data_IF_101640816715
#
_entry.id   IF_101640816715
#
_cell.length_a   1.000
_cell.length_b   1.000
_cell.length_c   1.000
_cell.angle_alpha   90.00
_cell.angle_beta   90.00
_cell.angle_gamma   90.00
#
_symmetry.space_group_name_H-M   'P 1'
#
loop_
_entity.id
_entity.type
_entity.pdbx_description
1 polymer ?
#
# COMPACT_ATOMS: atom_id res chain seq x y z
N UNK A 1 11.99 25.07 9.65
CA UNK A 1 13.24 23.98 9.22
C UNK A 1 12.85 22.15 10.07
N UNK A 2 13.84 21.21 9.45
CA UNK A 2 13.09 19.91 10.55
C UNK A 2 13.11 19.96 11.53
N UNK A 3 13.90 20.84 12.69
CA UNK A 3 12.93 21.20 14.13
C UNK A 3 11.45 21.28 13.60
N UNK A 4 11.10 22.09 13.17
CA UNK A 4 9.59 22.47 13.21
C UNK A 4 8.93 22.11 12.86
N UNK A 5 8.89 21.23 11.76
CA UNK A 5 7.78 20.04 11.37
C UNK A 5 7.68 18.90 12.21
N UNK A 6 8.95 18.73 13.15
CA UNK A 6 8.73 17.29 13.94
C UNK A 6 8.16 17.91 15.51
N UNK A 7 8.10 19.19 15.67
CA UNK A 7 7.99 19.91 16.36
C UNK A 7 5.72 19.75 16.03
N UNK A 8 5.34 19.97 14.97
CA UNK A 8 4.21 19.71 14.57
C UNK A 8 3.60 18.99 14.41
N UNK A 9 4.31 18.20 13.85
CA UNK A 9 3.82 16.50 14.00
C UNK A 9 3.43 16.00 15.73
N UNK A 10 4.67 16.27 16.37
CA UNK A 10 4.17 15.84 17.85
C UNK A 10 2.74 16.42 17.78
N UNK A 11 3.03 17.86 17.93
CA UNK A 11 1.98 18.73 18.19
C UNK A 11 0.16 18.07 18.32
N UNK A 12 0.55 17.69 16.49
CA UNK A 12 -0.86 17.01 16.38
C UNK A 12 -1.45 15.59 16.50
N UNK A 13 -0.05 14.81 16.86
CA UNK A 13 -0.70 14.03 17.22
C UNK A 13 -1.23 13.56 18.85
N UNK A 14 -0.54 14.97 19.32
CA UNK A 14 -1.68 14.91 20.79
C UNK A 14 -2.38 15.72 21.14
N UNK A 15 -3.47 16.16 19.80
CA UNK A 15 -4.82 16.03 19.45
C UNK A 15 -5.29 14.89 19.35
N UNK A 16 -5.07 14.01 18.59
CA UNK A 16 -5.78 12.50 18.19
C UNK A 16 -6.32 12.16 19.44
N UNK A 17 -7.54 11.40 19.20
CA UNK A 17 -8.21 10.70 20.12
C UNK A 17 -7.51 9.50 20.78
N UNK A 18 -7.33 8.88 21.91
CA UNK A 18 -6.73 8.34 23.00
C UNK A 18 -6.02 6.79 22.20
N UNK A 19 -6.96 6.31 21.39
CA UNK A 19 -6.99 4.92 21.18
C UNK A 19 -5.80 5.02 19.81
N UNK A 20 -6.00 6.00 19.19
CA UNK A 20 -4.76 6.76 17.72
C UNK A 20 -3.88 6.92 18.43
N UNK A 21 -4.00 8.28 19.18
CA UNK A 21 -2.59 8.57 19.61
C UNK A 21 -1.68 7.51 20.41
N UNK A 22 -1.95 6.63 20.90
CA UNK A 22 -0.66 5.60 20.96
C UNK A 22 -0.04 4.79 20.09
N UNK A 23 -0.78 4.47 19.04
CA UNK A 23 -0.43 3.96 17.69
C UNK A 23 0.60 5.24 17.04
N UNK A 24 0.14 6.43 16.93
CA UNK A 24 0.61 7.14 16.25
C UNK A 24 2.05 8.00 17.13
N UNK A 25 1.94 7.94 18.15
CA UNK A 25 2.85 8.45 19.02
C UNK A 25 4.18 7.13 19.31
N UNK A 26 3.67 5.98 19.10
CA UNK A 26 4.66 4.24 19.16
C UNK A 26 5.06 4.32 17.81
N UNK A 27 4.56 4.86 17.00
CA UNK A 27 5.53 4.94 15.39
C UNK A 27 6.35 6.45 15.48
N UNK A 28 5.80 7.33 15.71
CA UNK A 28 7.00 8.51 15.94
C UNK A 28 8.17 7.97 16.94
N UNK A 29 7.86 7.27 18.33
CA UNK A 29 9.29 6.89 18.71
C UNK A 29 10.20 6.11 18.08
N UNK A 30 9.31 5.09 17.76
CA UNK A 30 10.45 4.24 16.56
C UNK A 30 10.99 4.72 15.15
N UNK A 31 10.48 5.95 14.56
CA UNK A 31 10.97 6.61 13.30
C UNK A 31 12.51 7.49 14.17
N UNK A 32 12.39 8.42 15.22
CA UNK A 32 12.98 8.77 15.96
C UNK A 32 14.50 7.42 16.21
N UNK A 33 14.40 6.37 16.36
CA UNK A 33 15.36 5.23 16.76
C UNK A 33 15.77 4.85 15.68
N UNK A 34 15.53 4.68 14.47
CA UNK A 34 15.70 3.96 13.41
C UNK A 34 17.16 5.03 12.95
N UNK A 35 18.30 3.92 12.29
CA UNK A 35 19.75 4.72 12.12
C UNK A 35 19.92 3.90 11.02
N UNK A 36 19.18 3.32 10.11
CA UNK A 36 19.30 3.09 8.53
C UNK A 36 19.03 4.08 7.34
N UNK A 37 18.78 3.94 6.34
CA UNK A 37 18.77 4.43 5.08
C UNK A 37 17.24 4.85 5.24
N UNK A 38 16.92 6.10 4.10
CA UNK A 38 15.41 6.23 3.86
C UNK A 38 15.04 5.61 3.47
N UNK A 39 14.13 4.10 3.40
CA UNK A 39 14.51 3.08 1.88
C UNK A 39 13.66 2.15 2.46
N UNK A 40 13.00 1.67 1.89
CA UNK A 40 11.93 0.48 1.65
C UNK A 40 12.00 -0.46 2.93
N UNK A 41 13.07 -0.13 3.51
CA UNK A 41 13.22 -1.24 4.82
C UNK A 41 13.25 -0.18 6.25
N UNK A 42 13.21 0.94 6.19
CA UNK A 42 12.47 2.06 7.32
C UNK A 42 11.11 1.75 7.30
N UNK A 43 10.46 1.79 5.60
CA UNK A 43 8.77 1.46 5.76
C UNK A 43 8.59 0.26 6.41
N UNK A 44 8.73 -0.68 5.66
CA UNK A 44 8.76 -2.09 6.29
C UNK A 44 8.63 -2.01 7.96
N UNK A 45 10.00 -1.40 8.51
CA UNK A 45 9.85 -1.34 9.91
C UNK A 45 8.91 -0.65 10.48
N UNK A 46 8.96 0.54 10.01
CA UNK A 46 7.87 1.48 10.64
C UNK A 46 6.14 0.96 10.51
N UNK A 47 5.92 0.25 9.39
CA UNK A 47 4.74 -0.41 9.17
C UNK A 47 4.02 -1.62 10.03
N UNK A 48 5.09 -1.82 10.70
CA UNK A 48 5.27 -3.12 11.50
C UNK A 48 5.00 -4.33 10.99
N UNK A 49 5.43 -4.72 9.39
CA UNK A 49 5.32 -5.73 8.45
C UNK A 49 4.70 -5.20 7.37
N UNK A 50 5.20 -4.91 6.24
CA UNK A 50 4.65 -4.49 4.98
C UNK A 50 3.50 -4.16 4.38
N UNK A 51 2.67 -3.93 4.98
CA UNK A 51 1.44 -3.65 4.88
C UNK A 51 1.15 -1.47 4.44
N UNK A 52 2.37 -1.08 5.28
CA UNK A 52 2.45 0.25 5.15
C UNK A 52 3.79 0.57 4.05
N UNK A 53 4.43 -0.18 3.12
CA UNK A 53 4.75 -0.18 2.00
C UNK A 53 4.10 -0.24 1.05
N UNK A 54 2.93 -0.55 0.86
CA UNK A 54 2.28 -0.87 0.09
C UNK A 54 1.50 0.95 0.18
N UNK A 55 1.20 0.87 1.68
CA UNK A 55 0.63 2.23 1.52
C UNK A 55 1.71 3.47 1.33
N UNK A 56 2.69 2.99 1.72
CA UNK A 56 3.77 4.34 1.12
C UNK A 56 4.01 4.50 -0.29
N UNK A 57 4.15 3.28 -1.20
CA UNK A 57 3.74 3.39 -2.83
C UNK A 57 2.53 4.21 -2.90
N UNK A 58 1.50 4.03 -2.65
CA UNK A 58 0.60 4.44 -2.95
C UNK A 58 0.44 6.07 -2.49
N UNK A 59 1.50 6.55 -1.09
CA UNK A 59 1.57 7.96 -1.06
C UNK A 59 2.40 8.88 -1.42
N UNK A 60 3.33 8.17 -2.20
CA UNK A 60 4.01 8.54 -3.21
C UNK A 60 3.98 8.61 -4.64
N UNK A 61 2.59 8.97 -4.96
CA UNK A 61 1.76 9.49 -6.50
C UNK A 61 0.38 9.38 -6.70
N UNK A 62 -0.49 7.98 -6.88
CA UNK A 62 -1.21 7.62 -6.68
C UNK A 62 -1.58 5.54 -6.55
N UNK A 63 -2.35 5.57 -5.32
CA UNK A 63 -2.58 4.20 -5.37
C UNK A 63 -3.34 3.39 -6.02
N UNK A 64 -4.10 3.96 -6.90
CA UNK A 64 -4.91 3.00 -8.00
C UNK A 64 -4.11 2.51 -9.44
N UNK A 65 -3.39 3.46 -9.57
CA UNK A 65 -2.24 3.52 -10.49
C UNK A 65 -1.38 2.03 -10.44
N UNK A 66 -0.79 2.21 -8.71
CA UNK A 66 0.25 0.91 -8.19
C UNK A 66 -0.48 -0.02 -8.39
N UNK A 67 -1.41 -0.19 -8.01
CA UNK A 67 -2.58 -1.15 -7.61
C UNK A 67 -2.56 -2.10 -9.16
N UNK A 68 -3.65 -0.97 -10.38
CA UNK A 68 -3.37 -1.66 -11.84
C UNK A 68 -2.57 -2.00 -12.22
N UNK A 69 -1.28 -1.29 -11.78
CA UNK A 69 0.27 -2.05 -12.31
C UNK A 69 0.65 -3.51 -11.93
N UNK A 70 0.36 -3.33 -10.36
CA UNK A 70 0.60 -5.06 -9.58
C UNK A 70 -0.19 -5.61 -9.89
N UNK A 71 -1.22 -5.97 -10.77
CA UNK A 71 -2.10 -6.60 -10.62
C UNK A 71 -1.85 -6.93 -12.44
N UNK A 72 -1.12 -5.78 -12.82
CA UNK A 72 -1.14 -6.52 -14.14
C UNK A 72 -2.44 -6.24 -15.13
N UNK A 73 -3.15 -5.08 -14.86
CA UNK A 73 -4.44 -4.48 -15.27
C UNK A 73 -3.51 -3.52 -16.37
N UNK A 74 -2.48 -2.57 -15.94
CA UNK A 74 -1.65 -1.54 -16.46
C UNK A 74 -0.49 -1.81 -17.18
N UNK A 75 0.33 -1.54 -17.78
CA UNK A 75 1.81 -1.33 -18.08
C UNK A 75 2.38 -0.35 -17.35
N UNK A 76 3.31 -0.01 -16.80
CA UNK A 76 4.20 0.40 -15.94
C UNK A 76 3.94 1.94 -16.44
N UNK A 77 4.03 2.19 -18.36
CA UNK A 77 3.96 3.46 -18.95
C UNK A 77 3.08 3.76 -19.24
N UNK A 78 1.74 3.29 -19.79
CA UNK A 78 0.28 3.49 -19.88
C UNK A 78 -0.62 3.81 -19.19
N UNK A 79 -0.16 4.87 -17.86
CA UNK A 79 -0.70 5.69 -16.96
C UNK A 79 -1.31 6.31 -17.02
N UNK A 80 -2.49 6.78 -18.24
CA UNK A 80 -2.73 7.65 -18.08
C UNK A 80 -4.34 7.45 -17.70
N UNK A 81 -4.77 8.27 -16.87
CA UNK A 81 -5.87 8.17 -15.55
C UNK A 81 -7.17 8.37 -16.02
N UNK A 82 -7.43 8.96 -17.52
CA UNK A 82 -8.54 9.69 -17.79
C UNK A 82 -9.75 8.71 -18.31
N UNK A 83 -9.44 7.98 -18.37
CA UNK A 83 -10.04 6.78 -19.76
C UNK A 83 -9.53 5.36 -19.65
N UNK A 84 -9.54 4.78 -18.28
CA UNK A 84 -9.11 3.54 -18.12
C UNK A 84 -11.18 2.67 -17.98
N UNK A 85 -10.87 1.60 -18.32
CA UNK A 85 -11.98 1.03 -18.22
C UNK A 85 -11.35 0.18 -16.41
N UNK A 86 -12.42 0.45 -15.65
CA UNK A 86 -12.14 -0.22 -14.44
C UNK A 86 -12.33 -2.06 -14.12
N UNK A 87 -11.28 -2.56 -13.55
CA UNK A 87 -11.61 -4.24 -14.01
C UNK A 87 -12.95 -4.43 -12.77
N UNK A 88 -13.33 -5.42 -12.97
CA UNK A 88 -14.59 -5.98 -12.15
C UNK A 88 -14.15 -6.56 -10.92
N UNK A 89 -14.75 -6.49 -9.95
CA UNK A 89 -14.28 -7.34 -8.80
C UNK A 89 -14.46 -9.46 -9.16
N UNK A 90 -14.75 -9.68 -9.93
CA UNK A 90 -14.16 -10.84 -10.55
C UNK A 90 -13.23 -11.16 -11.42
N UNK A 91 -12.74 -9.92 -12.07
CA UNK A 91 -11.54 -9.78 -12.84
C UNK A 91 -10.46 -9.96 -11.96
N UNK A 92 -10.59 -8.84 -10.76
CA UNK A 92 -9.63 -8.44 -10.09
C UNK A 92 -9.00 -9.80 -8.81
N UNK A 93 -10.12 -10.33 -8.82
CA UNK A 93 -10.35 -12.02 -7.95
C UNK A 93 -9.47 -12.48 -8.61
N UNK A 94 -9.75 -13.21 -9.85
CA UNK A 94 -9.30 -14.10 -10.48
C UNK A 94 -7.73 -13.79 -11.07
N UNK A 95 -7.05 -12.60 -11.42
CA UNK A 95 -5.72 -12.10 -11.65
C UNK A 95 -5.00 -12.62 -10.24
N UNK A 96 -5.61 -12.04 -9.07
CA UNK A 96 -4.74 -12.25 -7.94
C UNK A 96 -4.44 -13.90 -7.35
N UNK A 97 -5.86 -14.11 -7.66
CA UNK A 97 -5.26 -16.02 -8.11
C UNK A 97 -4.37 -16.35 -8.72
N UNK A 98 -4.16 -16.00 -9.88
CA UNK A 98 -3.60 -16.48 -10.99
C UNK A 98 -1.56 -15.97 -10.72
N UNK A 99 -1.51 -14.78 -10.23
CA UNK A 99 -0.12 -14.09 -9.65
C UNK A 99 0.42 -15.11 -8.55
N UNK A 100 -1.15 -14.74 -7.58
CA UNK A 100 -0.67 -15.68 -6.14
C UNK A 100 0.17 -16.78 -6.62
N UNK A 101 -0.43 -17.75 -7.30
CA UNK A 101 -0.23 -19.23 -8.11
C UNK A 101 0.89 -18.94 -8.17
N UNK A 102 1.71 -18.11 -8.83
CA UNK A 102 3.06 -17.75 -9.92
C UNK A 102 4.11 -17.29 -8.34
N UNK A 103 3.87 -16.89 -7.56
CA UNK A 103 4.31 -16.17 -6.28
C UNK A 103 4.84 -17.24 -5.10
N UNK A 104 3.95 -18.40 -5.61
CA UNK A 104 4.88 -19.76 -4.81
C UNK A 104 5.79 -20.38 -4.54
N UNK A 105 6.50 -20.63 -3.77
CA UNK A 105 7.62 -21.16 -3.81
C UNK A 105 7.61 -22.51 -4.76
N UNK A 106 6.42 -23.65 -4.39
CA UNK A 106 6.31 -24.96 -5.37
C UNK A 106 6.17 -24.70 -6.56
N UNK A 107 5.96 -23.56 -7.60
CA UNK A 107 6.10 -23.28 -8.56
C UNK A 107 7.48 -22.50 -9.77
N UNK A 108 8.15 -22.76 -8.74
CA UNK A 108 9.66 -22.04 -9.02
C UNK A 108 9.99 -20.59 -8.94
N UNK A 109 9.56 -19.53 -8.04
CA UNK A 109 9.70 -18.63 -7.86
C UNK A 109 11.34 -18.57 -7.03
N UNK A 110 11.99 -17.09 -7.14
CA UNK A 110 13.07 -16.72 -6.34
C UNK A 110 13.00 -16.54 -4.97
N UNK A 111 12.97 -17.96 -4.05
CA UNK A 111 12.82 -18.05 -3.02
C UNK A 111 12.74 -16.55 -1.88
N UNK A 112 13.78 -15.73 -2.26
CA UNK A 112 14.04 -14.47 -1.36
C UNK A 112 12.99 -13.81 -1.69
N UNK A 113 12.10 -13.75 -2.54
CA UNK A 113 11.33 -12.59 -2.64
C UNK A 113 9.78 -13.28 -2.91
N UNK A 114 9.27 -14.26 -2.82
CA UNK A 114 7.91 -14.54 -2.97
C UNK A 114 7.28 -14.03 -1.59
N UNK A 115 7.62 -14.17 -0.38
CA UNK A 115 6.35 -13.58 0.81
C UNK A 115 6.24 -12.02 0.40
N UNK A 116 6.89 -11.23 0.00
CA UNK A 116 6.86 -9.79 -0.52
C UNK A 116 6.17 -9.63 -1.17
N UNK A 117 6.10 -10.35 -2.68
CA UNK A 117 5.33 -10.68 -3.16
C UNK A 117 3.64 -10.89 -3.14
N UNK A 118 3.44 -11.76 -2.25
CA UNK A 118 2.50 -12.11 -2.00
C UNK A 118 1.26 -11.07 -1.48
N UNK A 119 1.85 -10.28 -0.80
CA UNK A 119 1.75 -9.10 0.33
C UNK A 119 1.35 -7.99 -0.62
N UNK A 120 2.37 -7.68 -1.63
CA UNK A 120 2.18 -7.06 -2.37
C UNK A 120 0.33 -6.96 -3.35
N UNK A 121 0.72 -8.43 -3.79
CA UNK A 121 -0.64 -9.02 -3.90
C UNK A 121 -2.02 -8.33 -3.51
N UNK A 122 -2.21 -8.92 -2.23
CA UNK A 122 -2.80 -8.44 -1.20
C UNK A 122 -3.13 -7.09 -0.73
N UNK A 123 -2.87 -6.19 -0.92
CA UNK A 123 -2.83 -4.97 -0.71
C UNK A 123 -3.16 -4.36 -2.25
N UNK A 124 -2.88 -4.56 -3.63
CA UNK A 124 -3.24 -4.16 -4.64
C UNK A 124 -4.63 -4.53 -4.86
N UNK A 125 -5.05 -5.68 -4.26
CA UNK A 125 -6.54 -6.92 -4.53
C UNK A 125 -6.89 -5.34 -3.64
N UNK A 126 -7.03 -5.41 -2.14
CA UNK A 126 -7.74 -4.15 -1.19
C UNK A 126 -7.51 -2.72 -2.11
N UNK A 127 -7.04 -2.29 -2.36
CA UNK A 127 -7.50 -0.93 -3.16
C UNK A 127 -8.37 -0.88 -4.17
N UNK A 128 -8.29 -1.87 -5.18
CA UNK A 128 -9.01 -2.20 -6.10
C UNK A 128 -10.65 -2.36 -5.96
N UNK A 129 -10.74 -3.48 -5.12
CA UNK A 129 -11.77 -3.95 -4.78
C UNK A 129 -12.76 -2.74 -3.95
N UNK A 130 -12.32 -1.71 -2.81
CA UNK A 130 -12.30 -0.99 -2.39
C UNK A 130 -13.28 0.36 -3.52
N UNK A 131 -12.27 0.80 -4.43
CA UNK A 131 -12.47 1.77 -5.33
C UNK A 131 -13.58 1.17 -6.36
N UNK A 132 -14.43 -0.06 -6.47
CA UNK A 132 -15.36 -0.82 -6.90
C UNK A 132 -16.37 -0.90 -6.03
N UNK A 133 -16.23 -0.64 -4.94
CA UNK A 133 -17.26 -0.43 -4.30
C UNK A 133 -17.90 0.73 -3.62
N UNK A 134 -16.97 1.95 -3.95
CA UNK A 134 -17.03 3.08 -4.25
C UNK A 134 -17.61 3.42 -5.26
N UNK A 135 -17.35 3.46 -6.03
CA UNK A 135 -18.27 3.00 -7.94
C UNK A 135 -19.69 2.81 -7.81
N UNK A 136 -19.32 1.83 -7.10
CA UNK A 136 -21.48 1.00 -7.13
C UNK A 136 -21.75 1.73 -6.14
N UNK A 137 -21.70 2.52 -5.23
CA UNK A 137 -22.01 3.55 -4.09
C UNK A 137 -22.95 4.86 -4.73
N UNK A 138 -21.68 5.39 -5.95
CA UNK A 138 -22.02 6.46 -6.49
C UNK A 138 -22.84 6.29 -7.54
N UNK A 139 -23.15 5.02 -8.08
CA UNK A 139 -24.29 4.51 -9.36
C UNK A 139 -25.64 4.41 -8.51
N UNK A 140 -26.00 3.93 -7.41
CA UNK A 140 -27.03 3.80 -6.60
C UNK A 140 -27.86 4.89 -6.29
N UNK A 141 -27.05 6.14 -6.38
CA UNK A 141 -27.47 7.23 -6.20
C UNK A 141 -28.13 8.08 -6.54
#
# INVERSE_FOLDING_TARGET
>A
GPASQVLGAVYAAGGLPPPVRRDVVGLLRRSITWQGPVDAVLFAYLSGGSRARSELLTALGDPLAWALVTLRFADEVEVDLGARETPTRRDIQRRFRELLREAHPDHGGVIENAGQRIIELADARSILLDEVLARDEVRES
#
